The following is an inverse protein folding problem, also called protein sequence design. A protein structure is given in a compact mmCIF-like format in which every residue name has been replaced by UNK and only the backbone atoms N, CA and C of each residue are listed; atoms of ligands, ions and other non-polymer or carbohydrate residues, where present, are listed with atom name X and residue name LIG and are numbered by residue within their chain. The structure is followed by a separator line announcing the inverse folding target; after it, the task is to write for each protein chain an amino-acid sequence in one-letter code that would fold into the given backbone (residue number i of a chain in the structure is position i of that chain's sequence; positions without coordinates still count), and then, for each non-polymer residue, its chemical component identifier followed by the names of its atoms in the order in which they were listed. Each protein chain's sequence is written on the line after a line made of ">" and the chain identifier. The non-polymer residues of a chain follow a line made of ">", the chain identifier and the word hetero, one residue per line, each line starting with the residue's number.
data_IF_729860046082
#
_entry.id   IF_729860046082
#
_cell.length_a   1.000
_cell.length_b   1.000
_cell.length_c   1.000
_cell.angle_alpha   90.00
_cell.angle_beta   90.00
_cell.angle_gamma   90.00
#
_symmetry.space_group_name_H-M   'P 1'
#
loop_
_entity.id
_entity.type
_entity.pdbx_description
1 polymer ?
#
# COMPACT_ATOMS: atom_id res chain seq x y z
N UNK A 1 -4.49 23.31 -43.71
CA UNK A 1 -4.85 23.48 -42.07
C UNK A 1 -4.43 22.44 -41.69
N UNK A 2 -3.52 22.36 -41.12
CA UNK A 2 -2.77 21.08 -40.45
C UNK A 2 -3.61 19.51 -39.90
N UNK A 3 -3.40 18.47 -40.74
CA UNK A 3 -3.39 16.89 -39.96
C UNK A 3 -2.76 17.26 -38.35
N UNK A 4 -2.87 17.46 -37.48
CA UNK A 4 -2.64 17.14 -36.43
C UNK A 4 -3.28 15.91 -35.72
N UNK A 5 -2.27 15.22 -35.03
CA UNK A 5 -3.00 13.92 -34.29
C UNK A 5 -4.18 14.54 -33.29
N UNK A 6 -5.64 14.37 -33.24
CA UNK A 6 -6.37 14.58 -32.19
C UNK A 6 -6.79 13.81 -31.27
N UNK A 7 -5.52 13.23 -30.28
CA UNK A 7 -5.67 12.42 -29.70
C UNK A 7 -5.70 13.11 -27.78
N UNK A 8 -6.05 14.26 -27.81
CA UNK A 8 -6.78 15.29 -26.64
C UNK A 8 -8.35 15.14 -26.92
N UNK A 9 -9.02 15.24 -26.27
CA UNK A 9 -10.44 15.31 -25.87
C UNK A 9 -10.86 17.16 -25.85
N UNK A 10 -11.16 17.68 -26.60
CA UNK A 10 -12.04 19.00 -26.80
C UNK A 10 -12.16 19.58 -25.00
N UNK A 11 -12.75 18.82 -24.19
CA UNK A 11 -13.45 18.65 -22.81
C UNK A 11 -11.79 19.03 -22.12
N UNK A 12 -10.93 18.30 -22.47
CA UNK A 12 -9.86 18.30 -21.58
C UNK A 12 -9.53 17.16 -20.26
N UNK A 13 -10.88 16.10 -20.47
CA UNK A 13 -11.10 15.09 -19.67
C UNK A 13 -11.43 13.50 -20.62
N UNK A 14 -10.58 12.64 -19.54
CA UNK A 14 -10.31 11.21 -20.05
C UNK A 14 -11.55 10.64 -19.88
N UNK A 15 -12.56 10.66 -20.77
CA UNK A 15 -14.24 10.06 -20.54
C UNK A 15 -14.38 8.24 -21.30
N UNK A 16 -13.69 7.35 -20.38
CA UNK A 16 -13.15 5.96 -20.96
C UNK A 16 -14.26 5.23 -20.43
N UNK A 17 -14.53 4.51 -21.50
CA UNK A 17 -15.95 3.58 -22.04
C UNK A 17 -17.03 4.28 -22.07
N UNK A 18 -17.36 5.71 -21.79
CA UNK A 18 -18.33 6.15 -22.47
C UNK A 18 -18.36 6.71 -23.98
N UNK A 19 -19.26 6.83 -24.31
CA UNK A 19 -20.11 7.09 -25.73
C UNK A 19 -19.83 8.36 -26.01
N UNK A 20 -19.29 9.08 -25.04
CA UNK A 20 -19.06 10.66 -25.07
C UNK A 20 -17.13 10.89 -25.43
N UNK A 21 -16.10 9.66 -25.36
CA UNK A 21 -14.86 9.42 -25.34
C UNK A 21 -14.39 10.09 -26.43
N UNK A 22 -13.47 11.08 -26.38
CA UNK A 22 -13.11 11.58 -27.94
C UNK A 22 -11.44 11.95 -28.06
N UNK A 23 -10.95 11.47 -27.19
CA UNK A 23 -9.59 11.30 -26.60
C UNK A 23 -9.02 11.24 -25.12
N UNK A 24 -7.81 11.66 -24.51
CA UNK A 24 -7.75 11.88 -23.20
C UNK A 24 -7.53 13.36 -22.87
N UNK A 25 -7.59 13.73 -21.21
CA UNK A 25 -7.34 14.68 -20.51
C UNK A 25 -5.89 14.71 -20.20
N UNK A 26 -4.53 15.68 -20.64
CA UNK A 26 -3.39 15.39 -19.80
C UNK A 26 -3.57 15.94 -18.31
N UNK A 27 -2.45 15.43 -17.61
CA UNK A 27 -3.15 15.88 -16.24
C UNK A 27 -0.76 15.26 -16.03
N UNK A 28 -0.47 15.56 -14.25
CA UNK A 28 0.71 15.83 -14.19
C UNK A 28 0.63 15.03 -12.88
N UNK A 29 1.33 14.19 -12.66
CA UNK A 29 1.72 13.55 -11.04
C UNK A 29 2.92 12.73 -10.88
N UNK A 30 2.90 12.29 -9.89
CA UNK A 30 3.66 11.36 -9.23
C UNK A 30 3.79 10.22 -8.10
N UNK A 31 4.01 8.99 -8.22
CA UNK A 31 4.08 8.00 -7.40
C UNK A 31 4.90 7.33 -6.87
N UNK A 32 5.57 6.89 -6.10
CA UNK A 32 5.95 5.56 -5.43
C UNK A 32 5.75 4.66 -5.26
N UNK A 33 6.13 3.66 -5.08
CA UNK A 33 5.82 2.25 -4.31
C UNK A 33 7.31 1.70 -4.05
N UNK A 34 7.09 1.09 -2.20
CA UNK A 34 8.28 0.49 -1.78
C UNK A 34 8.03 -1.32 -1.82
N UNK A 35 9.07 -1.97 -2.75
CA UNK A 35 8.81 -3.09 -2.80
C UNK A 35 9.49 -3.82 -2.29
N UNK A 36 9.60 -5.05 -1.94
CA UNK A 36 9.78 -6.02 -1.25
C UNK A 36 9.71 -7.52 -1.48
N UNK A 37 10.25 -8.72 -1.58
CA UNK A 37 9.87 -9.93 -1.44
C UNK A 37 8.89 -10.38 -0.30
N UNK A 38 8.10 -10.83 -0.77
CA UNK A 38 6.80 -11.17 0.26
C UNK A 38 7.42 -11.98 1.79
N UNK A 39 7.95 -12.80 1.28
CA UNK A 39 8.91 -13.55 2.62
C UNK A 39 9.36 -12.73 3.24
N UNK A 40 10.03 -12.11 2.86
CA UNK A 40 10.77 -10.72 3.45
C UNK A 40 10.11 -10.02 4.53
N UNK A 41 9.31 -9.46 3.81
CA UNK A 41 7.80 -8.00 4.04
C UNK A 41 7.39 -9.10 5.14
N UNK A 42 6.93 -10.40 5.52
CA UNK A 42 6.29 -11.19 6.69
C UNK A 42 7.61 -11.14 7.30
N UNK A 43 8.95 -11.37 6.67
CA UNK A 43 9.69 -11.47 8.20
C UNK A 43 10.16 -10.57 8.62
N UNK A 44 10.16 -9.61 7.99
CA UNK A 44 10.42 -8.42 8.82
C UNK A 44 8.86 -7.41 9.52
N UNK A 45 8.20 -7.90 9.14
CA UNK A 45 6.92 -7.21 9.85
C UNK A 45 6.13 -6.13 8.96
N UNK A 46 6.32 -5.92 7.88
CA UNK A 46 6.18 -4.98 7.12
C UNK A 46 4.24 -4.85 6.95
N UNK A 47 4.03 -3.54 7.12
CA UNK A 47 2.30 -3.17 6.33
C UNK A 47 2.34 -3.81 5.01
N UNK A 48 2.29 -5.14 4.53
CA UNK A 48 1.73 -5.07 2.83
C UNK A 48 0.57 -4.83 2.73
N UNK A 49 0.54 -3.80 1.96
CA UNK A 49 -0.96 -2.77 1.10
C UNK A 49 -1.56 -4.29 -0.30
N UNK A 50 -0.40 -4.82 -0.77
CA UNK A 50 -1.18 -5.64 -1.84
C UNK A 50 0.45 -6.51 -2.11
N UNK A 51 -0.32 -7.42 -2.87
CA UNK A 51 1.02 -8.31 -3.34
C UNK A 51 1.06 -8.11 -5.37
N UNK A 52 2.39 -8.24 -5.66
CA UNK A 52 1.86 -8.11 -6.95
C UNK A 52 2.89 -9.77 -7.35
N UNK A 53 1.45 -10.51 -8.16
CA UNK A 53 1.32 -11.74 -8.53
C UNK A 53 1.72 -12.35 -9.73
N UNK A 54 1.96 -11.17 -10.41
CA UNK A 54 2.69 -11.37 -11.83
C UNK A 54 2.57 -9.46 -12.97
N UNK A 55 3.84 -9.25 -13.57
CA UNK A 55 4.08 -8.08 -14.24
C UNK A 55 4.71 -8.87 -15.47
N UNK A 56 4.76 -7.91 -16.39
CA UNK A 56 5.14 -8.57 -17.84
C UNK A 56 4.91 -7.04 -18.97
N UNK A 57 5.74 -6.45 -19.57
CA UNK A 57 5.89 -6.54 -21.09
C UNK A 57 6.17 -6.69 -22.07
N UNK A 58 5.39 -6.19 -23.29
CA UNK A 58 5.39 -6.49 -24.48
C UNK A 58 5.39 -5.45 -25.65
N UNK A 59 5.61 -5.73 -26.84
CA UNK A 59 5.48 -4.70 -28.10
C UNK A 59 4.27 -4.97 -29.44
N UNK A 60 3.27 -3.84 -29.37
CA UNK A 60 2.48 -4.28 -30.54
C UNK A 60 2.71 -4.53 -31.90
N UNK A 61 4.33 -4.34 -32.36
CA UNK A 61 4.72 -4.85 -33.30
C UNK A 61 4.29 -4.09 -34.84
N UNK A 62 4.37 -4.89 -36.04
CA UNK A 62 3.96 -4.13 -36.86
C UNK A 62 2.30 -3.77 -36.61
N UNK A 63 2.24 -2.69 -36.74
CA UNK A 63 0.47 -1.64 -36.53
C UNK A 63 0.15 -0.70 -37.89
N UNK A 64 -0.93 -0.33 -38.23
CA UNK A 64 -1.26 0.33 -39.21
C UNK A 64 -0.65 1.91 -39.49
N UNK A 65 -0.01 2.14 -38.07
CA UNK A 65 1.03 3.70 -37.58
C UNK A 65 1.31 3.03 -36.09
N UNK A 66 2.48 3.61 -35.83
CA UNK A 66 3.46 3.80 -34.98
C UNK A 66 2.26 4.07 -33.32
N UNK A 67 1.58 4.29 -33.46
CA UNK A 67 0.72 5.07 -32.43
C UNK A 67 -0.61 4.06 -32.27
N UNK A 68 -1.05 3.51 -33.40
CA UNK A 68 -2.08 2.64 -33.10
C UNK A 68 -2.05 1.52 -32.23
N UNK A 69 -2.77 0.89 -31.38
CA UNK A 69 -2.65 -0.08 -30.47
C UNK A 69 -2.62 -1.59 -31.17
N UNK A 70 -2.07 -2.56 -30.57
CA UNK A 70 -2.72 -3.89 -30.92
C UNK A 70 -3.32 -4.40 -30.01
N UNK A 71 -4.72 -5.03 -30.47
CA UNK A 71 -5.33 -5.86 -29.69
C UNK A 71 -5.02 -7.18 -29.27
N UNK A 72 -4.56 -7.95 -30.21
CA UNK A 72 -3.57 -9.08 -30.28
C UNK A 72 -2.34 -9.13 -29.54
N UNK A 73 -1.26 -7.86 -29.18
CA UNK A 73 -0.81 -7.64 -28.46
C UNK A 73 -1.11 -7.66 -26.64
N UNK A 74 -1.74 -6.65 -26.78
CA UNK A 74 -2.90 -6.82 -25.36
C UNK A 74 -3.02 -8.07 -24.87
N UNK A 75 -3.63 -8.71 -25.67
CA UNK A 75 -4.24 -10.09 -25.49
C UNK A 75 -3.04 -11.33 -25.07
N UNK A 76 -2.36 -11.88 -26.00
CA UNK A 76 -0.99 -12.03 -26.09
C UNK A 76 -0.30 -11.75 -24.67
N UNK A 77 -0.01 -10.32 -24.33
CA UNK A 77 0.40 -10.05 -22.80
C UNK A 77 -0.50 -10.16 -21.91
N UNK A 78 -1.37 -10.14 -21.64
CA UNK A 78 -2.07 -10.55 -20.64
C UNK A 78 -2.13 -12.44 -20.26
N UNK A 79 -2.18 -12.98 -21.07
CA UNK A 79 -2.06 -14.53 -21.49
C UNK A 79 -1.02 -14.79 -21.13
N UNK A 80 -0.37 -14.70 -21.25
CA UNK A 80 1.19 -15.28 -20.79
C UNK A 80 1.78 -14.41 -19.61
N UNK A 81 1.44 -13.79 -18.52
CA UNK A 81 1.21 -13.39 -17.62
C UNK A 81 0.35 -13.90 -16.51
N UNK A 82 -0.92 -14.37 -16.91
CA UNK A 82 -1.35 -14.97 -16.04
C UNK A 82 -1.38 -16.75 -16.19
N UNK A 83 -0.66 -17.09 -17.14
CA UNK A 83 0.03 -18.39 -17.28
C UNK A 83 1.55 -18.69 -16.78
N UNK A 84 2.07 -17.24 -16.66
CA UNK A 84 3.47 -17.67 -16.28
C UNK A 84 3.55 -17.58 -14.79
N UNK A 85 2.33 -16.62 -14.12
CA UNK A 85 2.30 -16.77 -12.73
C UNK A 85 1.32 -17.70 -11.99
N UNK A 86 0.22 -18.56 -12.99
CA UNK A 86 -0.19 -19.97 -12.49
C UNK A 86 -1.94 -19.05 -12.02
N UNK A 87 -2.01 -18.15 -12.48
CA UNK A 87 -3.23 -17.28 -12.05
C UNK A 87 -4.52 -17.94 -12.84
N UNK A 88 -5.67 -17.94 -12.20
CA UNK A 88 -6.85 -18.31 -13.24
C UNK A 88 -7.65 -16.84 -13.00
N UNK A 89 -7.51 -16.33 -14.47
CA UNK A 89 -8.53 -15.13 -14.71
C UNK A 89 -9.82 -14.84 -14.61
N UNK A 90 -10.64 -15.57 -14.10
CA UNK A 90 -11.93 -15.95 -13.53
C UNK A 90 -11.47 -15.05 -12.00
N UNK A 91 -10.58 -15.21 -11.25
CA UNK A 91 -10.19 -15.18 -10.10
C UNK A 91 -10.21 -13.68 -10.20
N UNK A 92 -10.05 -12.50 -11.36
CA UNK A 92 -9.87 -11.36 -11.40
C UNK A 92 -10.92 -10.88 -10.86
N UNK A 93 -11.62 -9.83 -10.45
CA UNK A 93 -12.95 -8.84 -10.02
C UNK A 93 -12.79 -7.42 -10.91
N UNK A 94 -11.85 -7.00 -10.69
CA UNK A 94 -11.73 -5.66 -11.75
C UNK A 94 -10.07 -5.39 -12.56
N UNK A 95 -10.27 -4.82 -13.84
CA UNK A 95 -9.37 -4.22 -14.64
C UNK A 95 -9.01 -2.67 -14.40
N UNK A 96 -8.42 -2.20 -13.97
CA UNK A 96 -7.38 -0.60 -14.02
C UNK A 96 -7.45 -0.82 -15.02
N UNK A 97 -7.53 -0.35 -16.32
CA UNK A 97 -7.63 -0.21 -17.54
C UNK A 97 -6.94 0.66 -18.19
N UNK A 98 -5.67 1.12 -19.20
CA UNK A 98 -5.64 1.93 -19.56
C UNK A 98 -6.14 2.82 -19.81
N UNK A 99 -7.35 2.80 -20.54
CA UNK A 99 -8.70 3.46 -20.74
C UNK A 99 -8.38 5.12 -20.38
N UNK A 100 -8.32 5.45 -22.06
CA UNK A 100 -7.52 6.99 -22.60
C UNK A 100 -9.22 7.55 -22.71
N UNK A 101 -10.26 6.99 -22.72
CA UNK A 101 -11.43 7.76 -23.69
C UNK A 101 -10.81 7.98 -24.98
N UNK A 102 -10.26 7.06 -26.05
CA UNK A 102 -9.76 7.31 -27.44
C UNK A 102 -11.48 6.68 -27.67
N UNK A 103 -12.03 6.89 -28.81
CA UNK A 103 -12.73 6.25 -30.12
C UNK A 103 -12.04 4.93 -30.33
N UNK A 104 -10.91 4.60 -30.47
CA UNK A 104 -10.27 3.55 -30.99
C UNK A 104 -9.61 2.57 -29.94
N UNK A 105 -9.22 3.29 -29.07
CA UNK A 105 -8.57 2.37 -27.93
C UNK A 105 -9.56 2.08 -26.78
N UNK A 106 -10.34 2.54 -26.90
CA UNK A 106 -10.91 2.03 -25.60
C UNK A 106 -11.84 0.38 -26.20
N UNK A 107 -12.52 0.61 -27.51
CA UNK A 107 -13.10 -0.48 -27.87
C UNK A 107 -12.27 -1.47 -27.89
N UNK A 108 -10.77 -1.25 -28.41
CA UNK A 108 -10.15 -2.11 -28.38
C UNK A 108 -9.36 -3.34 -26.95
N UNK A 109 -8.94 -2.38 -26.32
CA UNK A 109 -8.78 -2.81 -25.15
C UNK A 109 -9.88 -3.55 -24.09
N UNK A 110 -10.63 -3.33 -23.90
CA UNK A 110 -12.37 -3.49 -23.81
C UNK A 110 -12.28 -5.09 -24.44
N UNK A 111 -12.54 -5.39 -25.66
CA UNK A 111 -11.96 -6.65 -26.14
C UNK A 111 -10.81 -7.26 -25.96
N UNK A 112 -9.94 -6.73 -25.35
CA UNK A 112 -8.76 -7.92 -25.33
C UNK A 112 -9.15 -8.32 -23.72
N UNK A 113 -9.25 -7.49 -22.72
CA UNK A 113 -9.93 -7.48 -21.68
C UNK A 113 -11.09 -8.62 -21.71
N UNK A 114 -11.96 -9.03 -22.53
CA UNK A 114 -12.76 -9.45 -22.79
C UNK A 114 -12.24 -11.06 -22.75
N UNK A 115 -11.66 -11.37 -23.98
CA UNK A 115 -11.09 -12.04 -24.10
C UNK A 115 -9.82 -13.37 -23.76
N UNK A 116 -9.92 -12.66 -22.44
CA UNK A 116 -8.67 -12.99 -21.83
C UNK A 116 -9.02 -13.26 -20.03
N UNK A 117 -9.64 -12.10 -19.39
CA UNK A 117 -10.23 -11.85 -18.54
C UNK A 117 -12.00 -12.29 -18.32
N UNK A 118 -12.78 -12.03 -19.14
CA UNK A 118 -13.96 -11.52 -19.10
C UNK A 118 -14.87 -12.95 -20.22
N UNK A 119 -14.42 -14.27 -20.60
CA UNK A 119 -14.60 -15.37 -21.18
C UNK A 119 -16.22 -15.73 -20.50
N UNK A 120 -15.63 -16.00 -18.92
CA UNK A 120 -16.70 -17.08 -18.53
C UNK A 120 -17.31 -15.97 -17.53
N UNK A 121 -17.89 -15.10 -17.52
CA UNK A 121 -18.60 -14.30 -16.70
C UNK A 121 -20.08 -14.02 -16.90
N UNK A 122 -20.90 -13.81 -15.89
CA UNK A 122 -22.60 -14.36 -15.98
C UNK A 122 -23.10 -12.90 -15.35
N UNK A 123 -23.84 -12.63 -15.27
CA UNK A 123 -24.72 -11.54 -14.84
C UNK A 123 -24.57 -11.44 -13.40
N UNK A 124 -24.49 -12.13 -12.75
CA UNK A 124 -24.48 -12.55 -11.50
C UNK A 124 -22.91 -12.36 -10.85
N UNK A 125 -22.18 -12.62 -11.52
CA UNK A 125 -20.19 -12.69 -11.48
C UNK A 125 -20.15 -11.96 -12.67
N UNK A 126 -20.08 -10.43 -12.88
CA UNK A 126 -20.18 -9.55 -13.96
C UNK A 126 -18.18 -9.03 -13.88
N UNK A 127 -17.54 -9.06 -14.95
CA UNK A 127 -16.27 -8.29 -14.63
C UNK A 127 -16.47 -6.97 -14.39
N UNK A 128 -16.00 -6.10 -13.58
CA UNK A 128 -15.49 -4.81 -13.65
C UNK A 128 -14.31 -4.10 -14.29
N UNK A 129 -14.63 -3.09 -15.58
CA UNK A 129 -13.33 -2.60 -15.96
C UNK A 129 -13.41 -0.69 -15.20
N UNK A 130 -12.49 -0.23 -15.11
CA UNK A 130 -12.40 1.19 -15.20
C UNK A 130 -11.10 2.19 -15.70
N UNK A 131 -11.18 2.91 -15.47
CA UNK A 131 -9.49 3.75 -15.35
C UNK A 131 -9.64 5.22 -14.14
N UNK A 132 -8.67 5.30 -13.53
CA UNK A 132 -8.53 6.28 -13.07
C UNK A 132 -8.08 8.10 -13.48
N UNK A 133 -8.03 7.89 -15.01
CA UNK A 133 -7.62 8.76 -15.78
C UNK A 133 -9.05 9.81 -15.74
N UNK A 134 -10.02 9.02 -15.30
CA UNK A 134 -11.31 9.88 -15.44
C UNK A 134 -11.49 10.53 -14.02
N UNK A 135 -11.11 10.77 -13.60
CA UNK A 135 -10.31 11.78 -12.03
C UNK A 135 -9.27 12.19 -12.31
N UNK A 136 -8.27 12.07 -12.72
CA UNK A 136 -7.34 12.78 -12.92
C UNK A 136 -6.52 12.93 -13.74
N UNK A 137 -6.86 12.70 -15.14
CA UNK A 137 -6.22 12.30 -16.73
C UNK A 137 -5.12 11.91 -16.61
N UNK A 138 -4.96 11.71 -17.99
CA UNK A 138 -3.51 11.19 -17.89
C UNK A 138 -2.18 11.49 -17.67
N UNK A 139 -1.30 11.18 -16.77
CA UNK A 139 -0.20 11.55 -16.21
C UNK A 139 1.13 10.95 -16.54
N UNK A 140 0.36 10.80 -17.98
CA UNK A 140 1.73 9.83 -18.75
C UNK A 140 2.81 8.95 -18.58
N UNK A 141 4.08 9.12 -18.03
CA UNK A 141 5.44 8.60 -16.99
C UNK A 141 4.42 8.62 -16.03
N UNK A 142 3.68 8.89 -15.11
CA UNK A 142 3.04 8.83 -14.07
C UNK A 142 1.95 7.94 -14.06
N UNK A 143 1.15 7.44 -15.54
CA UNK A 143 -0.09 6.74 -15.21
C UNK A 143 -0.22 5.15 -15.19
N UNK A 144 0.85 4.65 -15.13
CA UNK A 144 0.93 3.04 -14.46
C UNK A 144 0.63 3.17 -13.17
N UNK A 145 1.76 4.04 -12.35
CA UNK A 145 1.99 3.83 -10.85
C UNK A 145 0.69 4.42 -10.23
N UNK A 146 0.03 5.36 -10.79
CA UNK A 146 -1.43 5.97 -10.21
C UNK A 146 -2.58 4.68 -10.21
N UNK A 147 -2.39 3.49 -10.87
CA UNK A 147 -3.17 2.61 -11.58
C UNK A 147 -2.79 1.89 -10.52
N UNK A 148 -1.76 1.15 -10.08
CA UNK A 148 -1.24 0.05 -9.23
C UNK A 148 -1.73 0.83 -7.68
N UNK A 149 -1.35 2.05 -7.36
CA UNK A 149 -1.75 2.80 -6.48
C UNK A 149 -3.45 2.81 -5.99
N UNK A 150 -4.15 3.26 -7.00
CA UNK A 150 -5.89 2.81 -6.75
C UNK A 150 -6.19 1.37 -6.44
N UNK A 151 -5.73 0.04 -7.40
CA UNK A 151 -5.47 -1.14 -6.76
C UNK A 151 -5.65 -1.31 -5.73
N UNK A 152 -4.07 -1.65 -5.25
CA UNK A 152 -3.84 -1.26 -3.84
C UNK A 152 -4.21 -0.95 -3.28
N UNK A 153 -5.12 0.39 -3.00
CA UNK A 153 -6.40 1.00 -2.08
C UNK A 153 -7.23 0.19 -2.37
N UNK A 154 -8.29 -0.29 -3.79
CA UNK A 154 -8.96 -0.92 -3.38
C UNK A 154 -9.62 -2.49 -3.19
N UNK A 155 -8.22 -3.14 -3.28
CA UNK A 155 -7.89 -4.61 -2.15
C UNK A 155 -8.12 -4.39 -1.07
N UNK A 156 -6.68 -3.88 -0.71
CA UNK A 156 -6.74 -3.09 1.35
C UNK A 156 -8.82 -2.52 1.67
N UNK A 157 -9.08 -1.77 0.94
CA UNK A 157 -10.27 -1.71 1.54
C UNK A 157 -11.47 -2.00 1.07
N UNK A 158 -11.33 -3.03 0.50
CA UNK A 158 -12.61 -4.07 -0.18
C UNK A 158 -13.91 -3.07 -0.86
N UNK A 159 -13.48 -2.44 -1.81
CA UNK A 159 -14.09 -1.35 -2.66
C UNK A 159 -14.31 -1.56 -4.04
N UNK A 160 -15.37 -1.41 -4.84
CA UNK A 160 -14.78 -1.02 -6.46
C UNK A 160 -15.43 0.58 -5.97
N UNK A 161 -14.56 1.45 -7.15
CA UNK A 161 -14.43 2.63 -7.36
C UNK A 161 -14.93 2.91 -8.85
N UNK A 162 -15.97 4.16 -8.59
CA UNK A 162 -16.82 4.43 -9.91
C UNK A 162 -15.71 5.18 -10.78
N UNK A 163 -15.75 5.04 -11.88
CA UNK A 163 -15.43 5.67 -13.26
C UNK A 163 -16.24 7.19 -12.78
N UNK A 164 -15.37 8.14 -12.67
CA UNK A 164 -15.87 9.66 -12.49
C UNK A 164 -16.68 9.95 -13.89
N UNK A 165 -17.88 11.12 -14.08
CA UNK A 165 -18.74 10.90 -15.23
C UNK A 165 -18.96 10.22 -16.03
N UNK A 166 -19.10 9.15 -15.55
CA UNK A 166 -19.19 8.20 -16.21
C UNK A 166 -21.06 8.06 -16.53
N UNK A 167 -22.11 8.04 -18.34
CA UNK A 167 -23.23 8.50 -18.04
C UNK A 167 -23.48 7.47 -18.72
N UNK A 168 -23.24 6.87 -20.24
CA UNK A 168 -23.68 5.85 -21.13
C UNK A 168 -22.86 5.27 -21.72
N UNK A 169 -22.83 4.06 -21.79
CA UNK A 169 -21.74 3.32 -21.87
C UNK A 169 -21.21 2.88 -23.66
N UNK A 170 -20.14 3.03 -23.93
CA UNK A 170 -19.94 3.36 -25.55
C UNK A 170 -20.36 1.94 -26.35
N UNK A 171 -21.57 1.65 -27.28
CA UNK A 171 -22.34 0.77 -27.75
C UNK A 171 -21.14 0.31 -28.93
N UNK A 172 -20.08 0.49 -28.93
CA UNK A 172 -19.16 0.21 -29.74
C UNK A 172 -18.43 -1.78 -29.03
N UNK A 173 -18.94 -1.46 -27.53
CA UNK A 173 -18.59 -2.53 -26.66
C UNK A 173 -19.77 -3.25 -26.25
N UNK A 174 -19.57 -4.70 -26.48
CA UNK A 174 -20.84 -5.86 -26.23
C UNK A 174 -21.19 -5.79 -24.75
N UNK A 175 -21.34 -5.03 -23.97
CA UNK A 175 -21.30 -5.10 -22.53
C UNK A 175 -22.68 -6.29 -21.89
N UNK A 176 -23.42 -6.14 -22.47
CA UNK A 176 -24.43 -6.83 -21.84
C UNK A 176 -24.23 -8.36 -22.59
N UNK A 177 -23.68 -8.54 -23.57
CA UNK A 177 -23.41 -10.37 -24.00
C UNK A 177 -21.63 -10.64 -23.30
N UNK A 178 -21.22 -9.56 -22.60
CA UNK A 178 -19.47 -9.76 -22.60
C UNK A 178 -19.79 -10.16 -20.76
N UNK A 179 -20.92 -10.07 -20.10
CA UNK A 179 -21.16 -9.62 -18.63
C UNK A 179 -20.21 -8.56 -18.02
N UNK A 180 -19.56 -7.52 -18.72
CA UNK A 180 -18.87 -6.74 -18.46
C UNK A 180 -19.47 -5.14 -17.96
N UNK A 181 -19.23 -4.80 -16.72
CA UNK A 181 -19.65 -3.26 -16.10
C UNK A 181 -18.66 -1.82 -16.03
N UNK A 182 -18.92 -0.92 -15.85
CA UNK A 182 -18.29 -0.05 -15.35
C UNK A 182 -19.17 0.52 -14.14
N UNK A 183 -18.19 0.52 -12.75
CA UNK A 183 -18.74 1.26 -11.74
C UNK A 183 -18.71 2.70 -11.98
N UNK A 184 -20.69 3.34 -11.65
CA UNK A 184 -21.16 4.00 -11.63
C UNK A 184 -21.21 4.78 -9.99
N UNK A 185 -21.09 3.64 -9.52
CA UNK A 185 -21.37 4.25 -8.08
C UNK A 185 -19.99 3.58 -6.81
N UNK A 186 -19.41 3.89 -5.71
CA UNK A 186 -18.71 2.51 -4.78
C UNK A 186 -19.73 1.99 -4.57
N UNK A 187 -18.82 0.38 -4.52
CA UNK A 187 -19.72 -0.86 -4.69
C UNK A 187 -18.65 -1.55 -3.60
N UNK A 188 -19.18 -2.81 -2.53
CA UNK A 188 -18.27 -3.69 -1.99
C UNK A 188 -17.50 -4.81 -3.49
N UNK A 189 -16.23 -4.68 -3.23
CA UNK A 189 -16.13 -5.48 -3.59
C UNK A 189 -16.21 -6.78 -3.88
N UNK A 190 -16.11 -7.28 -5.46
CA UNK A 190 -16.86 -8.69 -5.35
C UNK A 190 -16.41 -9.81 -4.71
N UNK A 191 -17.46 -10.89 -4.16
CA UNK A 191 -17.20 -11.75 -3.80
C UNK A 191 -16.52 -13.30 -4.39
N UNK A 192 -15.66 -13.53 -3.89
CA UNK A 192 -14.79 -14.46 -4.24
C UNK A 192 -13.65 -14.11 -5.56
N UNK A 193 -13.57 -12.99 -5.57
CA UNK A 193 -12.45 -12.33 -6.51
C UNK A 193 -10.95 -11.99 -5.26
N UNK A 194 -10.11 -11.97 -6.25
CA UNK A 194 -8.77 -11.82 -5.82
C UNK A 194 -8.09 -11.12 -6.13
N UNK A 195 -8.18 -10.99 -7.72
CA UNK A 195 -7.40 -9.96 -8.14
C UNK A 195 -7.65 -8.62 -9.01
N UNK A 196 -6.73 -7.75 -8.86
CA UNK A 196 -6.96 -6.58 -9.87
C UNK A 196 -5.64 -7.03 -11.10
N UNK A 197 -6.12 -6.71 -12.43
CA UNK A 197 -5.35 -6.10 -13.56
C UNK A 197 -4.84 -4.87 -13.54
N UNK A 198 -4.07 -4.78 -13.93
CA UNK A 198 -3.55 -3.21 -14.38
C UNK A 198 -2.92 -3.42 -15.94
N UNK A 199 -3.36 -2.36 -16.26
CA UNK A 199 -2.69 -2.20 -17.84
C UNK A 199 -2.22 -0.65 -18.24
N UNK A 200 -1.12 -0.42 -19.06
CA UNK A 200 -0.52 0.16 -19.22
C UNK A 200 0.08 0.59 -20.71
N UNK A 201 -0.61 1.15 -21.69
CA UNK A 201 -0.25 0.76 -23.34
C UNK A 201 0.55 2.26 -23.78
N UNK A 202 1.47 1.77 -24.21
CA UNK A 202 2.60 3.40 -23.98
C UNK A 202 2.04 3.13 -25.59
N UNK A 203 2.51 5.02 -25.97
CA UNK A 203 2.15 5.55 -27.07
C UNK A 203 3.02 5.00 -28.08
N UNK A 204 4.08 4.46 -27.86
CA UNK A 204 5.13 4.09 -28.40
C UNK A 204 4.62 2.48 -28.85
N UNK A 205 4.03 2.06 -28.54
CA UNK A 205 3.65 0.50 -28.58
C UNK A 205 3.96 -0.71 -27.63
N UNK A 206 4.54 0.06 -26.96
CA UNK A 206 4.92 -1.04 -25.43
C UNK A 206 4.34 -1.23 -24.42
N UNK A 207 3.85 -2.40 -24.10
CA UNK A 207 2.61 -2.67 -23.47
C UNK A 207 2.89 -2.96 -22.19
N UNK A 208 2.69 -2.68 -21.11
CA UNK A 208 2.37 -3.59 -19.57
C UNK A 208 1.62 -3.78 -19.12
N UNK A 209 1.33 -4.55 -18.16
CA UNK A 209 0.35 -5.64 -17.57
C UNK A 209 1.09 -6.16 -16.23
N UNK A 210 0.27 -5.66 -15.25
CA UNK A 210 0.44 -6.16 -13.51
C UNK A 210 -0.72 -6.76 -12.97
N UNK A 211 -0.90 -7.91 -12.37
CA UNK A 211 -2.08 -8.76 -11.47
C UNK A 211 -1.69 -8.18 -9.94
N UNK A 212 -2.61 -7.71 -9.52
CA UNK A 212 -2.65 -7.21 -8.04
C UNK A 212 -3.24 -8.02 -7.41
N UNK A 213 -2.75 -8.85 -5.92
CA UNK A 213 -3.82 -9.50 -4.81
C UNK A 213 -3.56 -8.92 -3.89
N UNK A 214 -4.88 -9.06 -3.24
CA UNK A 214 -4.63 -8.64 -1.48
C UNK A 214 -4.19 -8.97 -0.99
N UNK A 215 -3.42 -8.56 -0.01
CA UNK A 215 -2.83 -9.14 0.95
C UNK A 215 -3.15 -10.23 2.12
N UNK A 216 -1.99 -10.77 2.59
CA UNK A 216 -2.76 -12.29 3.19
C UNK A 216 -2.94 -11.54 4.37
N UNK A 217 -2.03 -10.77 5.22
CA UNK A 217 -2.64 -9.75 6.04
C UNK A 217 -2.87 -8.67 5.89
N UNK A 218 -4.02 -8.42 6.48
CA UNK A 218 -4.47 -6.90 6.78
C UNK A 218 -3.72 -5.89 8.18
N UNK A 219 -3.56 -7.04 9.33
CA UNK A 219 -3.10 -6.33 10.37
C UNK A 219 -1.52 -5.04 10.11
N UNK A 220 -2.67 -3.93 10.81
CA UNK A 220 -2.14 -2.79 11.02
C UNK A 220 -0.60 -3.12 12.29
N UNK A 221 0.64 -3.09 11.95
CA UNK A 221 1.65 -3.80 12.56
C UNK A 221 1.38 -3.95 14.09
N UNK A 222 1.01 -4.97 14.45
CA UNK A 222 1.37 -5.37 15.95
C UNK A 222 2.33 -4.63 16.20
N UNK A 223 2.44 -3.51 16.87
CA UNK A 223 3.76 -3.16 18.03
C UNK A 223 3.99 -4.33 18.83
N UNK A 224 4.69 -5.48 18.38
CA UNK A 224 5.16 -6.28 19.05
C UNK A 224 6.19 -5.65 20.57
N UNK A 225 5.69 -5.10 21.39
CA UNK A 225 6.40 -4.44 22.45
C UNK A 225 7.84 -4.88 23.42
N UNK A 226 8.19 -6.57 22.30
CA UNK A 226 8.83 -7.31 23.16
C UNK A 226 9.76 -7.83 22.21
N UNK A 227 10.18 -7.10 20.62
CA UNK A 227 10.57 -7.47 19.93
C UNK A 227 11.98 -6.63 19.68
N UNK A 228 12.97 -6.96 19.80
CA UNK A 228 14.41 -5.79 20.01
C UNK A 228 14.02 -5.75 18.07
N UNK A 229 14.89 -4.25 18.23
CA UNK A 229 14.71 -3.91 16.79
C UNK A 229 16.21 -4.70 15.86
N UNK A 230 15.25 -4.86 14.21
CA UNK A 230 16.11 -5.36 13.59
C UNK A 230 17.53 -4.81 13.36
N UNK A 231 18.28 -5.89 13.41
CA UNK A 231 19.92 -5.52 13.26
C UNK A 231 20.15 -5.02 12.42
N UNK A 232 20.25 -3.40 12.02
CA UNK A 232 20.46 -2.51 10.72
C UNK A 232 21.70 -2.73 10.14
N UNK A 233 21.95 -3.25 9.13
CA UNK A 233 23.64 -3.66 8.03
C UNK A 233 23.68 -1.75 7.99
N UNK A 234 24.71 -1.59 8.68
CA UNK A 234 25.48 -0.41 8.22
C UNK A 234 24.81 0.49 7.05
N UNK A 235 24.18 1.06 7.03
CA UNK A 235 24.64 2.26 5.84
C UNK A 235 25.05 3.53 6.14
N UNK A 236 26.02 4.19 5.55
CA UNK A 236 26.50 5.26 6.01
C UNK A 236 25.31 6.18 5.60
N UNK A 237 24.83 7.05 7.02
CA UNK A 237 24.09 7.72 6.61
C UNK A 237 23.31 7.95 8.32
N UNK A 238 23.45 8.87 9.03
CA UNK A 238 23.01 8.84 10.09
C UNK A 238 21.55 9.00 10.57
N UNK A 239 20.56 8.10 10.82
CA UNK A 239 19.45 7.80 11.01
C UNK A 239 19.08 7.81 12.50
N UNK A 240 18.90 9.04 13.41
CA UNK A 240 18.40 9.17 14.67
C UNK A 240 17.26 8.37 15.23
N UNK A 241 16.68 7.90 15.84
CA UNK A 241 15.85 7.30 16.61
C UNK A 241 14.58 8.95 17.40
N UNK A 242 13.99 9.31 16.74
CA UNK A 242 13.18 10.06 17.50
C UNK A 242 11.88 9.39 18.62
N UNK A 243 12.31 9.14 19.70
CA UNK A 243 11.06 9.10 21.07
C UNK A 243 10.42 10.02 21.12
N UNK A 244 9.07 9.84 21.05
CA UNK A 244 8.06 10.60 21.70
C UNK A 244 7.12 10.03 22.58
N UNK A 245 6.97 9.96 23.51
CA UNK A 245 6.55 9.49 24.50
C UNK A 245 5.76 10.65 25.22
N UNK A 246 3.86 10.89 25.81
CA UNK A 246 3.35 12.15 26.59
C UNK A 246 2.22 11.16 27.14
N UNK A 247 1.81 11.58 27.86
CA UNK A 247 0.82 10.60 28.47
C UNK A 247 -0.64 11.91 28.06
N UNK A 248 -0.79 12.94 27.37
CA UNK A 248 -1.44 14.00 26.68
C UNK A 248 -0.78 14.64 25.22
N UNK A 249 -2.11 14.58 24.56
CA UNK A 249 -1.67 14.88 22.75
C UNK A 249 -1.21 16.37 23.19
N UNK A 250 -1.44 17.36 23.94
CA UNK A 250 -1.21 18.85 24.03
C UNK A 250 0.30 18.60 24.95
N UNK A 251 1.12 18.07 25.31
CA UNK A 251 2.47 17.81 25.83
C UNK A 251 3.45 17.49 24.88
N UNK A 252 3.25 17.53 24.26
CA UNK A 252 4.10 16.91 22.34
C UNK A 252 4.91 18.83 22.50
N UNK A 253 6.04 18.96 23.13
CA UNK A 253 6.66 19.63 22.75
C UNK A 253 8.04 19.12 22.00
N UNK A 254 8.24 20.17 20.43
CA UNK A 254 9.69 19.75 19.86
C UNK A 254 10.74 20.13 20.76
N UNK A 255 11.96 18.95 21.02
CA UNK A 255 12.76 19.14 21.25
C UNK A 255 13.84 19.98 20.61
N UNK A 256 14.68 20.24 20.71
CA UNK A 256 15.78 20.68 20.02
C UNK A 256 16.98 20.01 20.30
N UNK A 257 17.25 19.93 18.36
CA UNK A 257 18.74 18.87 18.29
C UNK A 257 19.46 19.20 18.91
N UNK A 258 20.04 17.71 19.69
CA UNK A 258 21.34 17.99 20.43
C UNK A 258 22.16 16.74 19.32
N UNK A 259 23.36 17.27 19.51
CA UNK A 259 24.91 16.23 19.61
C UNK A 259 24.65 14.78 20.29
N UNK A 260 25.21 13.75 19.82
CA UNK A 260 24.90 12.62 20.95
C UNK A 260 26.14 12.69 22.27
N UNK A 261 25.17 13.25 23.23
CA UNK A 261 25.67 13.58 24.37
C UNK A 261 26.30 12.87 24.83
N UNK A 262 27.61 13.02 25.40
CA UNK A 262 28.33 12.27 26.56
C UNK A 262 27.49 12.02 27.77
N UNK A 263 26.56 11.40 27.60
CA UNK A 263 26.28 10.70 28.96
C UNK A 263 26.71 10.62 30.22
N UNK A 264 26.95 11.31 31.29
CA UNK A 264 27.59 10.97 32.39
C UNK A 264 26.34 10.61 33.67
N UNK A 265 26.38 9.21 33.86
CA UNK A 265 25.80 9.42 35.02
C UNK A 265 26.24 9.77 36.81
N UNK A 266 25.47 10.57 37.06
CA UNK A 266 25.55 11.57 38.39
C UNK A 266 25.13 10.46 39.19
N UNK A 267 25.80 9.95 40.45
CA UNK A 267 25.42 8.89 40.98
C UNK A 267 24.86 10.25 42.62
N UNK A 268 23.89 10.43 43.12
CA UNK A 268 23.53 11.41 44.33
C UNK A 268 23.86 10.53 45.61
N UNK A 269 24.61 11.37 46.48
CA UNK A 269 25.43 10.66 48.07
C UNK A 269 24.11 10.58 49.01
N UNK A 270 24.32 10.83 50.05
CA UNK A 270 22.83 11.15 51.10
C UNK A 270 22.50 12.38 50.93
N UNK A 271 21.20 12.10 51.15
CA UNK A 271 19.96 13.55 50.87
C UNK A 271 19.33 13.59 49.97
N UNK A 272 18.98 12.36 49.36
CA UNK A 272 18.50 12.23 48.40
C UNK A 272 17.08 11.22 48.58
N UNK A 273 17.47 10.75 49.52
CA UNK A 273 16.29 9.06 49.87
C UNK A 273 15.29 10.21 50.71
N UNK A 274 14.15 9.35 50.55
CA UNK A 274 12.62 9.48 51.25
C UNK A 274 11.76 8.62 51.12
N UNK A 275 10.73 8.44 52.26
CA UNK A 275 10.38 6.80 52.13
C UNK A 275 9.64 5.89 51.33
N UNK A 276 9.15 6.54 49.90
CA UNK A 276 8.52 6.15 49.39
C UNK A 276 9.37 6.02 47.70
N UNK A 277 10.82 5.61 47.90
CA UNK A 277 11.13 5.77 46.67
C UNK A 277 11.36 4.57 46.33
N UNK A 278 11.36 4.36 44.36
CA UNK A 278 11.47 3.39 43.88
C UNK A 278 10.01 2.21 44.12
N UNK A 279 9.02 2.76 45.20
CA UNK A 279 8.34 1.63 45.07
C UNK A 279 7.42 1.56 44.04
N UNK A 280 6.95 2.53 43.60
CA UNK A 280 5.97 2.61 41.95
C UNK A 280 6.63 2.17 41.25
N UNK A 281 8.33 2.01 41.57
CA UNK A 281 8.56 1.60 40.00
C UNK A 281 9.27 -0.08 39.77
N UNK A 282 9.12 -0.28 41.71
CA UNK A 282 9.38 -1.74 41.34
C UNK A 282 8.25 -2.81 41.63
N UNK A 283 7.03 -1.97 41.67
CA UNK A 283 5.49 -2.58 40.69
C UNK A 283 5.23 -2.29 39.93
N UNK A 284 5.91 -1.62 38.83
CA UNK A 284 5.69 -1.31 37.36
C UNK A 284 6.76 -2.13 36.23
N UNK A 285 7.66 -2.13 36.74
CA UNK A 285 8.96 -2.30 35.51
C UNK A 285 9.68 -3.35 36.21
N UNK A 286 9.90 -4.34 35.50
CA UNK A 286 10.23 -5.92 35.79
C UNK A 286 12.17 -5.67 35.57
N UNK A 287 12.59 -4.63 34.75
CA UNK A 287 13.99 -4.55 35.15
C UNK A 287 14.40 -3.85 36.44
N UNK A 288 13.93 -2.77 36.69
CA UNK A 288 13.62 -2.25 38.23
C UNK A 288 13.53 -2.99 39.58
N UNK A 289 12.83 -4.01 39.32
CA UNK A 289 12.36 -5.21 40.22
C UNK A 289 13.39 -6.37 40.17
N UNK A 290 13.69 -6.48 38.96
CA UNK A 290 15.22 -7.58 39.05
C UNK A 290 16.69 -6.93 39.74
N UNK A 291 16.60 -5.41 38.56
CA UNK A 291 17.49 -5.11 39.64
C UNK A 291 17.75 -4.68 41.36
N UNK A 292 16.57 -4.33 41.85
CA UNK A 292 16.41 -4.49 43.07
C UNK A 292 16.65 -5.91 43.93
N UNK A 293 15.79 -6.65 43.32
CA UNK A 293 16.11 -8.20 44.13
C UNK A 293 17.65 -8.49 44.05
N UNK A 294 18.33 -8.36 42.96
CA UNK A 294 19.66 -8.74 43.10
C UNK A 294 20.35 -7.65 44.21
N UNK A 295 19.96 -6.84 44.15
CA UNK A 295 20.78 -5.61 45.25
C UNK A 295 20.62 -6.12 46.80
N UNK A 296 19.24 -6.54 47.18
CA UNK A 296 18.89 -7.44 48.41
C UNK A 296 19.83 -8.48 48.52
N UNK A 297 19.24 -9.43 47.56
CA UNK A 297 20.35 -10.65 47.44
C UNK A 297 21.53 -10.88 48.11
N UNK A 298 22.35 -9.72 47.59
CA UNK A 298 23.72 -9.46 47.56
C UNK A 298 24.19 -9.00 49.21
N UNK A 299 23.53 -7.76 49.57
CA UNK A 299 22.86 -7.46 50.98
C UNK A 299 22.89 -8.07 52.13
N UNK A 300 21.94 -9.21 51.74
CA UNK A 300 21.85 -10.46 52.47
C UNK A 300 22.50 -11.47 52.58
N UNK A 301 23.62 -11.25 51.43
CA UNK A 301 25.23 -12.42 51.59
C UNK A 301 26.07 -11.44 52.34
N UNK A 302 25.56 -10.27 52.74
CA UNK A 302 26.90 -9.66 52.84
C UNK A 302 26.81 -9.41 54.74
N UNK A 303 25.57 -9.89 55.33
CA UNK A 303 25.15 -9.78 56.58
C UNK A 303 24.26 -9.21 56.62
N UNK A 304 23.33 -8.31 55.92
CA UNK A 304 22.74 -7.18 56.90
C UNK A 304 21.25 -8.55 56.87
N UNK A 305 20.65 -8.16 57.86
CA UNK A 305 19.95 -8.19 58.70
C UNK A 305 17.95 -8.06 58.32
N UNK A 306 17.98 -7.32 57.51
CA UNK A 306 17.26 -6.14 56.86
C UNK A 306 17.11 -6.32 55.54
N UNK A 307 15.80 -6.32 54.77
CA UNK A 307 15.65 -6.84 53.42
C UNK A 307 15.20 -5.23 52.60
N UNK A 308 15.78 -4.96 51.79
CA UNK A 308 15.49 -3.84 50.98
C UNK A 308 14.82 -3.61 50.00
N UNK A 309 14.05 -4.94 49.52
CA UNK A 309 12.33 -4.74 49.15
C UNK A 309 11.79 -4.63 50.36
N UNK A 310 11.36 -4.98 51.71
CA UNK A 310 10.83 -4.63 52.40
C UNK A 310 10.81 -2.93 52.67
N UNK A 311 11.96 -2.50 53.10
CA UNK A 311 12.19 -1.15 53.35
C UNK A 311 11.56 -0.25 52.17
N UNK A 312 11.92 -0.64 51.22
CA UNK A 312 11.28 0.63 49.90
C UNK A 312 9.58 0.41 49.98
N UNK A 313 8.98 -0.42 50.74
CA UNK A 313 7.54 -0.82 51.05
C UNK A 313 7.02 -0.17 52.10
N UNK A 314 7.96 0.60 52.93
CA UNK A 314 7.16 0.86 54.18
C UNK A 314 6.69 1.96 54.33
N UNK A 315 5.48 2.05 55.19
CA UNK A 315 4.51 3.54 55.04
C UNK A 315 5.93 4.44 55.64
N UNK A 316 5.21 5.67 55.69
CA UNK A 316 6.21 7.29 55.76
C UNK A 316 6.22 7.08 57.78
N UNK A 317 5.84 5.92 58.62
CA UNK A 317 6.00 6.21 59.99
C UNK A 317 6.92 5.21 60.23
N UNK A 318 7.30 4.34 59.68
CA UNK A 318 7.67 2.94 59.89
C UNK A 318 9.02 2.85 58.97
N UNK A 319 9.29 3.91 57.94
CA UNK A 319 10.59 3.52 57.32
C UNK A 319 11.59 4.51 57.92
N UNK A 320 13.18 3.78 58.19
CA UNK A 320 13.90 4.64 59.32
C UNK A 320 14.56 5.44 58.58
#
# INVERSE_FOLDING_TARGET
>A
MSRYFRLLADSGRSIAFDQRGTGFGRGEGCGMLILKPLDQAIRDNDSIRAVIRGTGINQDGKTPGITMPSGAAQEKLMRQIYRNAGLDPNDCGYVEAHGTGTKVGDPIEATAIHNVIGQNRSSKDPLFIGSVKSNIGHLEAASGIVGVIKAAMMLERGFLLPNHDFKKPNEKIPWKEWNMKIPATQRPWPKNKKYISVNNFGFGGTNAHIVLEKAPFTALPKKDKNLPPPEAKKVKGTKKIYVLSANDKNSVIPGKETEPLRIGFVFTGQGAQWWGMGRELYGAYPIYTAAIDRADECLRKLGAEWSLVEELSRDQESSK
#
